data_IF_896122135237
#
_entry.id   IF_896122135237
#
_cell.length_a   1.000
_cell.length_b   1.000
_cell.length_c   1.000
_cell.angle_alpha   90.00
_cell.angle_beta   90.00
_cell.angle_gamma   90.00
#
_symmetry.space_group_name_H-M   'P 1'
#
loop_
_entity.id
_entity.type
_entity.pdbx_description
1 polymer ?
#
# COMPACT_ATOMS: atom_id res chain seq x y z
N UNK A 1 46.78 53.38 42.46
CA UNK A 1 46.55 53.08 41.37
C UNK A 1 46.18 51.61 41.15
N UNK A 2 44.94 51.09 40.99
CA UNK A 2 44.09 50.33 39.95
C UNK A 2 45.22 48.70 40.14
N UNK A 3 44.79 48.52 41.68
CA UNK A 3 43.89 47.36 41.75
C UNK A 3 43.70 45.93 40.81
N UNK A 4 42.81 44.89 41.24
CA UNK A 4 42.17 43.81 41.33
C UNK A 4 42.93 42.88 39.57
N UNK A 5 42.87 41.49 40.00
CA UNK A 5 41.69 40.43 39.67
C UNK A 5 41.32 40.28 38.19
N UNK A 6 42.18 39.21 38.00
CA UNK A 6 41.28 37.64 37.43
C UNK A 6 41.39 37.33 36.18
N UNK A 7 41.34 35.97 36.62
CA UNK A 7 41.33 35.07 35.34
C UNK A 7 41.03 35.48 34.02
N UNK A 8 41.49 35.12 32.93
CA UNK A 8 41.66 34.79 31.80
C UNK A 8 41.58 33.07 31.76
N UNK A 9 40.15 32.92 32.30
CA UNK A 9 39.97 31.69 32.16
C UNK A 9 38.86 31.55 30.64
N UNK A 10 39.66 30.97 29.58
CA UNK A 10 38.87 30.50 28.69
C UNK A 10 37.75 29.33 28.14
N UNK A 11 36.75 30.23 28.28
CA UNK A 11 35.54 29.75 28.33
C UNK A 11 35.62 29.26 26.96
N UNK A 12 35.92 27.92 26.43
CA UNK A 12 35.64 27.44 25.23
C UNK A 12 34.03 26.95 25.34
N UNK A 13 33.36 27.85 24.06
CA UNK A 13 31.62 27.43 23.91
C UNK A 13 31.58 26.68 22.80
N UNK A 14 31.36 25.69 23.80
CA UNK A 14 31.08 24.36 22.74
C UNK A 14 29.78 24.40 22.22
N UNK A 15 29.71 24.68 20.75
CA UNK A 15 28.63 24.89 19.86
C UNK A 15 28.30 23.42 19.74
N UNK A 16 27.45 23.01 20.34
CA UNK A 16 26.69 21.85 19.85
C UNK A 16 25.39 22.02 18.28
N UNK A 17 25.92 21.65 17.67
CA UNK A 17 25.55 21.24 16.56
C UNK A 17 23.92 21.21 16.92
N UNK A 18 23.01 22.29 16.51
CA UNK A 18 21.59 22.02 16.23
C UNK A 18 21.23 20.94 15.25
N UNK A 19 20.81 19.66 15.72
CA UNK A 19 19.97 18.74 14.87
C UNK A 19 18.77 19.22 14.37
N UNK A 20 18.97 20.10 13.41
CA UNK A 20 17.66 20.40 12.25
C UNK A 20 16.82 19.11 12.03
N UNK A 21 15.70 19.02 13.22
CA UNK A 21 14.92 18.20 12.91
C UNK A 21 14.23 18.96 11.99
N UNK A 22 13.93 18.38 10.86
CA UNK A 22 13.27 18.78 9.81
C UNK A 22 11.73 18.89 9.92
N UNK A 23 10.79 19.59 9.75
CA UNK A 23 9.66 19.85 10.51
C UNK A 23 9.07 19.23 9.35
N UNK A 24 8.34 18.03 9.71
CA UNK A 24 7.45 16.97 9.56
C UNK A 24 6.66 17.97 9.14
N UNK A 25 6.43 18.55 7.84
CA UNK A 25 5.45 19.38 7.66
C UNK A 25 3.54 18.79 7.88
N UNK A 26 2.92 19.65 8.26
CA UNK A 26 1.43 19.45 9.06
C UNK A 26 0.52 19.01 7.60
N UNK A 27 0.14 17.96 8.18
CA UNK A 27 -0.69 16.95 7.17
C UNK A 27 -1.95 17.81 7.30
N UNK A 28 -3.26 18.25 6.20
CA UNK A 28 -4.27 18.41 6.35
C UNK A 28 -5.38 17.96 6.06
N UNK A 29 -6.54 17.75 6.26
CA UNK A 29 -7.99 16.99 5.80
C UNK A 29 -8.04 17.77 4.72
N UNK A 30 -8.38 16.93 3.66
CA UNK A 30 -9.35 18.08 2.68
C UNK A 30 -7.64 18.47 1.53
N UNK A 31 -6.66 18.18 1.89
CA UNK A 31 -5.80 18.31 0.99
C UNK A 31 -4.83 17.12 0.84
N UNK A 32 -3.93 17.03 2.22
CA UNK A 32 -3.19 15.66 1.61
C UNK A 32 -3.80 13.97 2.21
N UNK A 33 -4.86 14.56 3.02
CA UNK A 33 -5.76 13.32 3.53
C UNK A 33 -7.34 13.27 3.40
N UNK A 34 -7.63 12.15 3.01
CA UNK A 34 -10.08 12.67 3.34
C UNK A 34 -9.65 11.54 4.88
N UNK A 35 -11.08 12.27 5.27
CA UNK A 35 -11.67 11.42 6.27
C UNK A 35 -13.19 10.50 5.52
N UNK A 36 -12.81 9.19 6.05
CA UNK A 36 -14.07 8.18 5.39
C UNK A 36 -14.91 8.22 6.43
N UNK A 37 -16.08 8.19 5.76
CA UNK A 37 -17.62 8.82 6.14
C UNK A 37 -18.92 7.84 5.41
N UNK A 38 -19.56 6.97 6.73
CA UNK A 38 -19.04 6.87 7.70
C UNK A 38 -17.58 5.93 8.23
N UNK A 39 -16.93 6.15 8.99
CA UNK A 39 -15.81 5.55 9.28
C UNK A 39 -16.42 4.36 9.27
N UNK A 40 -15.42 3.11 8.87
CA UNK A 40 -15.51 1.86 8.32
C UNK A 40 -14.87 0.88 10.22
N UNK A 41 -15.97 0.54 11.11
CA UNK A 41 -15.26 -0.16 11.91
C UNK A 41 -14.51 -1.06 12.28
N UNK A 42 -13.23 -1.03 12.86
CA UNK A 42 -11.99 -1.54 12.93
C UNK A 42 -11.64 -2.09 14.20
N UNK A 43 -11.14 -3.02 14.70
CA UNK A 43 -10.14 -2.93 15.49
C UNK A 43 -9.09 -2.20 15.78
N UNK A 44 -9.47 -1.36 17.39
CA UNK A 44 -8.18 -0.19 17.93
C UNK A 44 -7.00 -0.76 17.29
N UNK A 45 -6.68 -2.09 17.62
CA UNK A 45 -4.89 -2.72 17.44
C UNK A 45 -5.25 -4.30 17.00
N UNK A 46 -4.19 -4.95 16.08
CA UNK A 46 -3.05 -3.34 15.38
C UNK A 46 -4.22 -2.27 14.59
N UNK A 47 -3.35 -1.79 14.24
CA UNK A 47 -3.57 -0.27 13.20
C UNK A 47 -3.88 -0.90 11.82
N UNK A 48 -5.19 -1.20 11.19
CA UNK A 48 -5.39 -1.47 10.02
C UNK A 48 -4.80 -0.48 9.17
N UNK A 49 -4.32 -1.21 8.34
CA UNK A 49 -3.22 -0.06 7.05
C UNK A 49 -3.53 -0.96 5.57
N UNK A 50 -4.53 -0.59 4.87
CA UNK A 50 -5.20 -1.07 3.45
C UNK A 50 -4.59 -0.49 2.55
N UNK A 51 -3.89 -1.37 1.46
CA UNK A 51 -3.35 -0.96 0.57
C UNK A 51 -4.00 -0.96 -0.89
N UNK A 52 -4.62 -0.11 -1.54
CA UNK A 52 -5.61 -0.37 -2.20
C UNK A 52 -4.77 0.21 -3.88
N UNK A 53 -5.02 -1.19 -4.62
CA UNK A 53 -4.44 -0.93 -5.77
C UNK A 53 -4.63 -1.53 -6.91
N UNK A 54 -4.62 -1.83 -8.24
CA UNK A 54 -5.14 -2.33 -9.17
C UNK A 54 -4.06 -2.99 -10.18
N UNK A 55 -4.26 -3.84 -10.65
CA UNK A 55 -2.94 -4.55 -11.53
C UNK A 55 -2.61 -3.97 -12.61
N UNK A 56 -4.03 -3.46 -13.36
CA UNK A 56 -4.43 -2.69 -14.49
C UNK A 56 -3.80 -1.12 -14.20
N UNK A 57 -3.86 -0.75 -13.43
CA UNK A 57 -3.09 0.68 -12.77
C UNK A 57 -1.72 0.87 -12.82
N UNK A 58 -1.10 1.92 -13.80
CA UNK A 58 0.25 2.15 -13.70
C UNK A 58 0.78 3.19 -13.04
N UNK A 59 -0.05 3.57 -12.48
CA UNK A 59 0.37 4.53 -11.00
C UNK A 59 0.76 3.82 -9.76
N UNK A 60 -0.03 3.11 -9.72
CA UNK A 60 -0.01 1.62 -8.79
C UNK A 60 1.70 0.73 -8.82
N UNK A 61 1.69 1.07 -10.51
CA UNK A 61 3.05 0.20 -10.24
C UNK A 61 4.29 0.59 -10.34
N UNK A 62 4.32 2.28 -10.26
CA UNK A 62 5.09 3.47 -10.38
C UNK A 62 5.42 3.59 -8.92
N UNK A 63 4.36 3.20 -7.73
CA UNK A 63 4.40 3.18 -6.79
C UNK A 63 4.86 2.75 -5.37
N UNK A 64 5.12 1.18 -6.28
CA UNK A 64 5.61 0.31 -5.69
C UNK A 64 7.23 0.14 -5.00
N UNK A 65 7.69 1.06 -5.59
CA UNK A 65 8.83 1.21 -4.65
C UNK A 65 8.86 2.07 -3.55
N UNK A 66 8.49 2.67 -3.40
CA UNK A 66 8.26 3.63 -2.00
C UNK A 66 7.35 2.44 -1.57
N UNK A 67 6.50 2.38 -1.91
CA UNK A 67 5.23 1.42 -1.23
C UNK A 67 5.89 0.04 -0.16
N UNK A 68 6.85 -0.34 -1.16
CA UNK A 68 7.69 -1.66 -0.72
C UNK A 68 8.48 -1.32 0.59
N UNK A 69 9.16 -0.35 0.68
CA UNK A 69 10.35 0.03 1.67
C UNK A 69 9.19 0.53 3.19
N UNK A 70 7.89 1.11 2.63
CA UNK A 70 7.18 1.42 3.78
C UNK A 70 6.57 0.36 4.36
N UNK A 71 6.20 -0.96 3.84
CA UNK A 71 5.65 -2.30 3.92
C UNK A 71 6.83 -2.78 4.59
N UNK A 72 7.98 -2.97 4.24
CA UNK A 72 8.62 -3.52 5.06
C UNK A 72 9.09 -3.10 6.34
N UNK A 73 9.41 -1.61 6.53
CA UNK A 73 9.72 -0.48 7.42
C UNK A 73 8.28 -0.84 8.56
N UNK A 74 7.14 -1.12 8.24
CA UNK A 74 6.26 -0.97 9.20
C UNK A 74 5.09 -2.43 9.38
N UNK A 75 5.54 -3.79 8.27
CA UNK A 75 4.90 -4.66 8.94
C UNK A 75 5.87 -5.80 10.63
N UNK A 76 7.02 -4.98 10.74
CA UNK A 76 7.34 -5.89 11.98
C UNK A 76 7.01 -5.07 13.09
N UNK A 77 6.02 -4.15 12.93
CA UNK A 77 5.28 -3.87 14.43
C UNK A 77 4.00 -4.50 14.51
N UNK A 78 4.06 -4.98 15.57
CA UNK A 78 3.36 -5.79 15.99
C UNK A 78 1.62 -5.30 16.04
N UNK A 79 1.78 -3.90 16.20
CA UNK A 79 0.74 -2.65 16.65
C UNK A 79 -0.09 -2.32 15.13
N UNK A 80 0.44 -2.58 14.40
CA UNK A 80 0.44 -2.46 13.20
C UNK A 80 0.27 -3.46 11.37
N UNK A 81 -1.30 -3.32 10.81
CA UNK A 81 -1.46 -4.93 10.46
C UNK A 81 -1.57 -4.26 9.04
N UNK A 82 -0.35 -4.45 8.05
CA UNK A 82 -0.94 -3.66 6.30
C UNK A 82 -1.52 -4.95 5.88
N UNK A 83 -2.47 -4.12 4.52
CA UNK A 83 -3.38 -5.34 4.11
C UNK A 83 -3.25 -5.19 3.09
N UNK A 84 -2.45 -5.86 1.43
CA UNK A 84 -2.97 -5.52 -0.15
C UNK A 84 -4.55 -5.32 -0.15
N UNK A 85 -4.97 -5.28 -1.06
CA UNK A 85 -6.52 -4.72 -1.35
C UNK A 85 -6.03 -4.47 -2.99
N UNK A 86 -6.57 -5.43 -3.46
CA UNK A 86 -6.21 -5.86 -5.09
C UNK A 86 -7.60 -4.76 -5.48
N UNK A 87 -8.41 -4.61 -6.48
CA UNK A 87 -9.29 -3.60 -6.66
C UNK A 87 -10.02 -3.69 -7.94
N UNK A 88 -11.16 -4.09 -8.34
CA UNK A 88 -11.34 -3.83 -9.87
C UNK A 88 -12.86 -3.47 -9.55
N UNK A 89 -13.03 -2.68 -10.86
CA UNK A 89 -14.14 -1.39 -10.80
C UNK A 89 -14.86 -2.21 -11.75
N UNK A 90 -14.82 -3.59 -12.19
CA UNK A 90 -15.67 -3.99 -12.78
C UNK A 90 -15.77 -5.64 -13.20
N UNK A 91 -16.82 -6.73 -13.39
CA UNK A 91 -16.78 -7.76 -13.49
C UNK A 91 -15.55 -8.29 -14.52
N UNK A 92 -15.54 -8.07 -15.68
CA UNK A 92 -14.49 -8.46 -16.80
C UNK A 92 -12.85 -8.06 -16.02
N UNK A 93 -13.15 -7.37 -14.55
CA UNK A 93 -11.42 -6.95 -14.39
C UNK A 93 -11.29 -8.05 -13.28
N UNK A 94 -12.39 -8.63 -12.22
CA UNK A 94 -12.39 -9.41 -11.34
C UNK A 94 -11.26 -9.89 -11.14
N UNK A 95 -10.69 -10.96 -12.11
CA UNK A 95 -10.18 -12.07 -12.59
C UNK A 95 -8.54 -11.13 -11.76
N UNK A 96 -8.51 -10.07 -12.30
CA UNK A 96 -7.23 -9.63 -11.69
C UNK A 96 -6.91 -9.48 -9.69
N UNK A 97 -7.67 -9.26 -9.17
CA UNK A 97 -7.98 -9.72 -7.87
C UNK A 97 -7.79 -11.49 -7.58
N UNK A 98 -8.83 -12.39 -8.36
CA UNK A 98 -8.74 -13.85 -7.97
C UNK A 98 -7.17 -14.13 -8.07
N UNK A 99 -6.39 -13.65 -9.15
CA UNK A 99 -4.77 -13.81 -9.35
C UNK A 99 -4.07 -13.43 -8.20
N UNK A 100 -4.08 -12.08 -7.81
CA UNK A 100 -3.39 -11.69 -6.33
C UNK A 100 -3.76 -12.99 -5.59
N UNK A 101 -5.04 -12.97 -5.34
CA UNK A 101 -5.48 -13.72 -3.91
C UNK A 101 -5.07 -15.61 -4.37
N UNK A 102 -4.67 -15.50 -5.61
CA UNK A 102 -4.29 -17.36 -6.00
C UNK A 102 -2.97 -17.26 -5.35
N UNK A 103 -2.04 -16.37 -6.15
CA UNK A 103 -0.41 -16.19 -5.92
C UNK A 103 -0.35 -16.43 -4.34
N UNK A 104 -1.58 -15.65 -3.15
CA UNK A 104 -1.33 -16.02 -1.66
C UNK A 104 -1.84 -17.02 -1.47
N UNK A 105 -2.92 -17.39 -1.71
CA UNK A 105 -3.23 -18.97 -1.81
C UNK A 105 -2.40 -20.18 -1.86
N UNK A 106 -1.73 -20.00 -2.70
CA UNK A 106 -0.51 -20.67 -3.19
C UNK A 106 0.79 -20.75 -2.16
N UNK A 107 0.96 -19.75 -1.47
CA UNK A 107 1.76 -19.72 -0.55
C UNK A 107 2.66 -18.28 -0.45
N UNK A 108 3.32 -17.89 0.44
CA UNK A 108 4.30 -17.13 0.44
C UNK A 108 5.27 -17.08 -0.52
N UNK A 109 5.72 -17.75 -1.02
CA UNK A 109 7.30 -17.83 -2.03
C UNK A 109 6.49 -17.73 -3.55
N UNK A 110 5.44 -17.95 -3.18
CA UNK A 110 4.88 -18.15 -4.60
C UNK A 110 4.10 -16.84 -4.67
N UNK A 111 3.54 -15.96 -3.88
CA UNK A 111 3.43 -14.18 -3.81
C UNK A 111 3.89 -13.57 -4.56
N UNK A 112 5.90 -13.79 -3.55
CA UNK A 112 6.80 -13.01 -3.44
C UNK A 112 7.61 -13.28 -4.96
N UNK A 113 7.10 -14.53 -5.47
CA UNK A 113 8.12 -14.63 -6.67
C UNK A 113 7.26 -13.90 -8.36
N UNK A 114 5.70 -14.51 -8.08
CA UNK A 114 5.04 -14.19 -9.10
C UNK A 114 4.65 -12.62 -9.09
N UNK A 115 4.11 -11.90 -8.26
CA UNK A 115 3.27 -10.82 -7.80
C UNK A 115 3.61 -9.62 -8.78
N UNK A 116 4.79 -9.20 -8.53
CA UNK A 116 5.33 -8.23 -9.45
C UNK A 116 5.88 -8.42 -10.55
N UNK A 117 6.47 -9.27 -11.56
CA UNK A 117 6.33 -9.60 -12.92
C UNK A 117 5.14 -10.16 -13.28
N UNK A 118 4.14 -10.40 -12.92
CA UNK A 118 2.69 -10.56 -13.04
C UNK A 118 2.19 -9.21 -13.13
N UNK A 119 2.38 -8.03 -12.61
CA UNK A 119 1.88 -6.47 -12.67
C UNK A 119 2.51 -6.04 -13.73
N UNK A 120 4.05 -5.96 -13.86
CA UNK A 120 5.18 -6.01 -14.87
C UNK A 120 4.05 -6.06 -16.42
N UNK A 121 4.20 -7.34 -16.26
CA UNK A 121 3.82 -8.00 -17.20
C UNK A 121 2.23 -7.50 -17.68
N UNK A 122 1.07 -7.12 -16.78
CA UNK A 122 -0.21 -6.59 -17.04
C UNK A 122 0.16 -5.64 -17.54
N UNK A 123 1.39 -4.26 -17.01
CA UNK A 123 1.85 -3.05 -17.40
C UNK A 123 2.52 -3.13 -18.55
N UNK A 124 2.94 -3.28 -18.86
CA UNK A 124 4.45 -2.94 -19.75
C UNK A 124 3.89 -3.89 -21.44
N UNK A 125 3.25 -5.14 -21.53
CA UNK A 125 2.81 -5.62 -22.54
C UNK A 125 1.70 -5.46 -23.13
N UNK A 126 1.61 -5.74 -24.78
CA UNK A 126 0.15 -5.33 -25.25
C UNK A 126 -0.30 -6.82 -25.21
N UNK A 127 -1.93 -6.39 -24.75
CA UNK A 127 -2.77 -8.11 -24.54
C UNK A 127 -3.91 -7.65 -25.20
N UNK A 128 -4.04 -8.29 -26.99
CA UNK A 128 -4.97 -8.18 -27.55
C UNK A 128 -6.10 -8.89 -27.50
N UNK A 129 -6.25 -9.87 -26.86
CA UNK A 129 -7.24 -10.62 -26.42
C UNK A 129 -8.09 -10.22 -25.30
N UNK A 130 -7.85 -9.35 -24.37
CA UNK A 130 -8.34 -9.15 -23.84
C UNK A 130 -10.22 -8.35 -23.93
N UNK A 131 -10.58 -8.84 -24.57
CA UNK A 131 -11.77 -8.28 -24.99
C UNK A 131 -13.28 -8.89 -24.35
N UNK A 132 -13.28 -9.21 -23.39
CA UNK A 132 -14.09 -9.77 -22.24
C UNK A 132 -13.52 -10.79 -21.50
N UNK A 133 -14.23 -11.82 -20.39
CA UNK A 133 -14.00 -12.01 -18.92
C UNK A 133 -13.03 -13.60 -19.22
N UNK A 134 -14.01 -13.79 -20.49
CA UNK A 134 -13.44 -15.10 -20.39
C UNK A 134 -11.91 -15.45 -21.35
N UNK A 135 -11.70 -14.41 -22.46
CA UNK A 135 -10.62 -14.37 -23.28
C UNK A 135 -9.22 -13.70 -22.15
N UNK A 136 -9.53 -12.68 -21.13
CA UNK A 136 -8.87 -12.24 -20.52
C UNK A 136 -7.88 -13.19 -19.49
N UNK A 137 -9.42 -14.44 -19.06
CA UNK A 137 -9.13 -15.26 -18.11
C UNK A 137 -7.93 -16.26 -18.78
N UNK A 138 -8.13 -16.33 -19.89
CA UNK A 138 -7.28 -17.35 -20.34
C UNK A 138 -5.89 -17.39 -20.38
N UNK A 139 -6.19 -16.12 -20.54
CA UNK A 139 -4.37 -15.33 -21.24
C UNK A 139 -3.37 -15.39 -19.86
N UNK A 140 -4.54 -14.42 -18.60
CA UNK A 140 -3.48 -14.21 -17.31
C UNK A 140 -3.22 -15.73 -16.78
N UNK A 141 -4.21 -16.99 -17.11
CA UNK A 141 -3.54 -18.24 -16.56
C UNK A 141 -2.17 -18.89 -17.53
N UNK A 142 -2.47 -18.84 -18.86
CA UNK A 142 -1.76 -19.13 -19.72
C UNK A 142 -0.17 -18.28 -19.38
N UNK A 143 -0.25 -16.89 -19.14
CA UNK A 143 1.27 -16.40 -17.98
C UNK A 143 1.57 -17.18 -17.16
N UNK A 144 0.77 -17.60 -16.29
CA UNK A 144 1.02 -18.31 -14.78
C UNK A 144 1.87 -19.68 -15.10
N UNK A 145 0.80 -20.38 -16.60
CA UNK A 145 1.91 -21.66 -16.49
C UNK A 145 3.21 -21.16 -17.08
N UNK A 146 3.41 -20.43 -18.50
CA UNK A 146 4.39 -20.23 -18.91
C UNK A 146 5.35 -19.73 -17.76
N UNK A 147 5.15 -19.12 -16.65
CA UNK A 147 6.32 -18.93 -15.99
C UNK A 147 6.65 -20.40 -14.46
N UNK A 148 5.81 -21.28 -15.10
CA UNK A 148 6.06 -22.59 -14.19
C UNK A 148 4.90 -23.25 -12.99
N UNK A 149 3.99 -22.05 -13.19
CA UNK A 149 2.76 -22.46 -12.27
C UNK A 149 2.03 -24.17 -12.78
N UNK A 150 1.58 -25.00 -12.09
CA UNK A 150 0.88 -25.75 -12.57
C UNK A 150 -0.91 -25.55 -12.75
N UNK A 151 -1.46 -26.01 -14.42
CA UNK A 151 -2.38 -25.31 -14.40
C UNK A 151 -3.34 -25.18 -14.01
N UNK A 152 -3.38 -27.45 -13.60
CA UNK A 152 -4.51 -27.94 -12.76
C UNK A 152 -4.52 -26.96 -11.48
N UNK A 153 -3.87 -27.37 -10.62
CA UNK A 153 -3.36 -26.33 -9.18
C UNK A 153 -4.41 -24.45 -9.29
N UNK A 154 -3.31 -24.13 -10.53
CA UNK A 154 -3.30 -22.84 -10.29
C UNK A 154 -5.15 -22.42 -10.86
N UNK A 155 -5.87 -23.28 -11.57
CA UNK A 155 -7.06 -23.05 -11.59
C UNK A 155 -8.43 -23.46 -10.74
N UNK A 156 -7.75 -24.81 -10.26
CA UNK A 156 -8.50 -24.69 -9.15
C UNK A 156 -8.49 -23.86 -8.13
N UNK A 157 -7.25 -23.50 -7.54
CA UNK A 157 -6.75 -22.59 -6.94
C UNK A 157 -7.97 -21.23 -7.06
N UNK A 158 -7.50 -20.34 -8.31
CA UNK A 158 -8.24 -19.66 -8.79
C UNK A 158 -10.22 -19.56 -8.89
N UNK A 159 -10.35 -20.57 -9.15
CA UNK A 159 -11.90 -21.09 -8.51
C UNK A 159 -12.44 -21.29 -7.41
N UNK A 160 -11.65 -21.22 -6.54
CA UNK A 160 -11.82 -22.00 -5.28
C UNK A 160 -12.33 -20.86 -4.34
N UNK A 161 -13.43 -21.21 -3.40
CA UNK A 161 -14.34 -20.70 -2.20
C UNK A 161 -13.89 -19.59 -1.20
N UNK A 162 -12.21 -20.00 -1.28
CA UNK A 162 -11.20 -19.20 -0.59
C UNK A 162 -10.60 -17.94 -1.70
N UNK A 163 -10.73 -17.74 -2.37
CA UNK A 163 -9.82 -17.23 -3.39
C UNK A 163 -11.03 -15.82 -3.40
N UNK A 164 -12.25 -16.33 -4.20
CA UNK A 164 -13.81 -15.87 -4.18
C UNK A 164 -14.35 -15.08 -3.01
N UNK A 165 -14.29 -15.37 -1.91
CA UNK A 165 -14.39 -14.75 -0.45
C UNK A 165 -13.82 -14.02 -0.14
N UNK A 166 -12.12 -13.67 -0.94
CA UNK A 166 -11.18 -12.59 -0.22
C UNK A 166 -11.53 -11.46 -1.13
N UNK A 167 -11.47 -11.92 -2.68
CA UNK A 167 -12.00 -10.83 -3.78
C UNK A 167 -13.58 -10.23 -2.62
N UNK A 168 -14.26 -10.60 -3.07
CA UNK A 168 -15.61 -10.24 -2.34
C UNK A 168 -15.25 -9.55 -1.45
N UNK A 169 -14.18 -9.71 -0.21
CA UNK A 169 -14.12 -8.77 0.85
C UNK A 169 -13.01 -7.93 0.22
N UNK A 170 -12.14 -8.42 -0.50
CA UNK A 170 -11.50 -6.96 -0.91
C UNK A 170 -12.76 -5.98 -1.41
N UNK A 171 -13.28 -6.14 -2.56
CA UNK A 171 -14.72 -5.51 -2.84
C UNK A 171 -15.60 -4.68 -1.95
N UNK A 172 -15.70 -4.96 -0.95
CA UNK A 172 -16.68 -4.33 0.43
C UNK A 172 -15.67 -3.55 0.49
N UNK A 173 -14.14 -3.98 1.17
CA UNK A 173 -13.51 -2.75 1.57
C UNK A 173 -13.15 -1.79 1.48
N UNK A 174 -13.08 -1.72 -0.11
CA UNK A 174 -12.69 -0.63 -1.17
C UNK A 174 -13.63 0.39 -1.08
N UNK A 175 -14.87 -0.51 -1.39
CA UNK A 175 -16.12 0.67 -1.27
C UNK A 175 -16.65 0.94 0.01
N UNK A 176 -16.27 0.27 1.11
CA UNK A 176 -16.66 1.23 2.42
C UNK A 176 -15.76 2.57 2.89
N UNK A 177 -14.40 2.41 2.44
CA UNK A 177 -13.41 3.28 2.42
C UNK A 177 -14.06 4.49 1.56
N UNK A 178 -15.02 4.15 0.56
CA UNK A 178 -15.00 5.10 -0.45
C UNK A 178 -14.04 5.68 -1.74
N UNK A 179 -13.12 4.24 -1.60
CA UNK A 179 -11.89 4.53 -2.75
C UNK A 179 -12.84 4.66 -3.81
N UNK A 180 -12.41 5.53 -4.77
CA UNK A 180 -13.05 5.95 -6.28
C UNK A 180 -11.45 6.05 -7.14
N UNK A 181 -10.20 5.80 -6.78
CA UNK A 181 -9.09 5.45 -7.70
C UNK A 181 -8.09 5.19 -6.83
N UNK A 182 -7.31 4.32 -7.73
CA UNK A 182 -5.68 3.68 -6.84
C UNK A 182 -4.68 4.68 -7.58
N UNK A 183 -3.32 4.43 -6.84
CA UNK A 183 -3.23 3.82 -5.87
C UNK A 183 -3.39 5.03 -4.22
N UNK A 184 -4.38 4.02 -3.58
CA UNK A 184 -4.69 4.82 -2.07
C UNK A 184 -4.38 3.97 -1.07
N UNK A 185 -4.10 4.69 -0.04
CA UNK A 185 -3.51 3.77 1.63
C UNK A 185 -4.97 4.34 2.53
N UNK A 186 -5.48 3.51 3.22
CA UNK A 186 -6.50 3.54 4.28
C UNK A 186 -5.94 3.11 5.28
N UNK A 187 -6.24 3.93 6.30
CA UNK A 187 -5.82 3.84 7.79
C UNK A 187 -6.94 4.23 8.82
N UNK A 188 -7.12 2.88 9.66
CA UNK A 188 -7.99 2.60 10.69
C UNK A 188 -9.20 3.13 10.24
N UNK A 189 -9.69 2.35 9.12
CA UNK A 189 -11.18 2.63 8.74
C UNK A 189 -11.49 4.19 8.49
N UNK A 190 -10.77 4.84 9.01
CA UNK A 190 -11.17 6.53 9.53
C UNK A 190 -10.30 7.66 8.29
N UNK A 191 -9.27 7.01 7.39
CA UNK A 191 -8.81 7.90 6.63
C UNK A 191 -7.95 7.13 5.65
N UNK A 192 -7.99 8.31 4.03
CA UNK A 192 -7.65 7.64 2.99
C UNK A 192 -6.25 8.76 2.71
N UNK A 193 -5.40 8.38 1.98
CA UNK A 193 -4.60 9.31 1.75
C UNK A 193 -4.24 8.57 0.41
N UNK A 194 -3.57 9.51 -0.77
CA UNK A 194 -3.05 9.27 -1.96
C UNK A 194 -2.47 9.85 -2.65
N UNK A 195 -1.33 9.32 -3.38
CA UNK A 195 0.07 10.37 -4.32
C UNK A 195 -0.49 11.74 -5.37
N UNK A 196 -1.95 11.39 -5.71
CA UNK A 196 -2.80 12.54 -5.76
C UNK A 196 -3.10 13.41 -5.20
N UNK A 197 -3.26 13.56 -3.61
CA UNK A 197 -3.98 14.16 -2.82
C UNK A 197 -2.33 14.89 -2.10
N UNK A 198 -1.72 13.92 -1.62
CA UNK A 198 -0.59 14.74 -0.85
C UNK A 198 0.58 15.14 -1.93
N UNK A 199 0.08 15.40 -3.18
CA UNK A 199 1.34 15.80 -4.54
C UNK A 199 2.48 15.44 -4.46
N UNK A 200 2.55 13.98 -4.04
CA UNK A 200 4.01 13.26 -4.36
C UNK A 200 3.54 11.58 -3.63
N UNK A 201 4.19 10.40 -4.26
CA UNK A 201 4.87 9.37 -3.67
C UNK A 201 4.83 9.34 -2.13
N UNK A 202 6.08 10.07 -1.89
CA UNK A 202 6.87 10.35 -1.06
C UNK A 202 6.17 11.20 -0.20
N UNK A 203 5.41 11.96 -0.38
CA UNK A 203 4.74 12.66 0.82
C UNK A 203 3.31 11.78 1.34
N UNK A 204 2.56 11.05 -0.06
CA UNK A 204 1.87 10.02 0.80
C UNK A 204 1.83 9.38 1.44
N UNK A 205 3.04 8.50 1.39
CA UNK A 205 3.74 7.69 2.37
C UNK A 205 4.21 8.42 3.77
N UNK A 206 4.08 9.43 3.42
CA UNK A 206 4.27 10.17 4.99
C UNK A 206 3.03 10.93 5.75
N UNK A 207 2.15 10.87 5.10
CA UNK A 207 0.66 11.21 4.90
C UNK A 207 0.18 10.17 5.97
N UNK A 208 0.34 8.39 5.16
CA UNK A 208 -0.18 7.79 5.82
C UNK A 208 0.68 7.24 7.75
N UNK A 209 2.21 7.26 7.38
CA UNK A 209 3.02 7.02 8.98
C UNK A 209 2.73 8.51 9.53
N UNK A 210 1.75 9.50 9.18
CA UNK A 210 1.59 10.69 10.21
C UNK A 210 0.31 9.90 10.83
N UNK A 211 -0.89 9.19 10.42
CA UNK A 211 -1.65 9.00 10.17
C UNK A 211 -1.87 7.65 11.08
N UNK A 212 -1.18 6.69 10.98
CA UNK A 212 -0.74 5.78 11.78
C UNK A 212 -0.39 6.09 13.20
N UNK A 213 0.81 7.13 13.39
CA UNK A 213 1.18 7.12 14.53
C UNK A 213 0.30 8.17 15.52
N UNK A 214 -0.76 8.94 14.82
CA UNK A 214 -1.99 9.47 14.96
C UNK A 214 -3.01 8.32 15.98
N UNK A 215 -3.22 7.37 15.08
CA UNK A 215 -4.21 6.40 15.55
C UNK A 215 -3.30 5.45 16.60
N UNK A 216 -2.07 5.35 16.82
CA UNK A 216 -1.37 5.00 17.80
C UNK A 216 -1.17 5.46 19.31
N UNK A 217 -1.46 6.74 19.00
CA UNK A 217 -1.08 7.76 20.12
C UNK A 217 -2.70 8.44 20.54
N UNK A 218 -3.30 7.50 19.48
CA UNK A 218 -4.83 7.76 21.07
C UNK A 218 -5.61 6.29 21.25
#
# INVERSE_FOLDING_TARGET
MISRRELILASAAATLPAVSIASSGTFTEGKDYTIVRPPVDYPRRPVHVHVFFAYTCPHCLRFEPELSEFVQSWSSMREVRIIPVPVAWSEIYEIFPKMYYAFESLGPAVIDKYHMPFWEWVIKEQHDTWNDAQSTEKDLIAWAVRQGLSEREFKKTLSSFSVSNKVRLASQTWRNYGVDATPNIGIAGKYLTAPHMAGSRKRAIRCAEYLIKKELGS
#
